data_IF_932152029363
#
_entry.id   IF_932152029363
#
_cell.length_a   1.000
_cell.length_b   1.000
_cell.length_c   1.000
_cell.angle_alpha   90.00
_cell.angle_beta   90.00
_cell.angle_gamma   90.00
#
_symmetry.space_group_name_H-M   'P 1'
#
loop_
_entity.id
_entity.type
_entity.pdbx_description
1 polymer ?
#
# COMPACT_ATOMS: atom_id res chain seq x y z
N UNK A 1 2.75 -12.55 -6.21
CA UNK A 1 3.52 -11.44 -6.02
C UNK A 1 2.87 -11.22 -7.13
N UNK A 2 1.96 -9.60 -7.07
CA UNK A 2 1.53 -9.07 -8.04
C UNK A 2 2.22 -8.07 -8.83
N UNK A 3 1.89 -7.55 -10.15
CA UNK A 3 2.80 -6.81 -10.92
C UNK A 3 2.05 -5.75 -11.43
N UNK A 4 2.40 -4.22 -11.53
CA UNK A 4 1.71 -3.03 -11.76
C UNK A 4 2.51 -2.69 -13.18
N UNK A 5 1.82 -2.66 -14.11
CA UNK A 5 2.36 -1.24 -15.29
C UNK A 5 2.30 -0.02 -15.09
N UNK A 6 3.68 0.37 -15.21
CA UNK A 6 3.98 2.16 -15.01
C UNK A 6 3.32 2.52 -15.87
N UNK A 7 2.54 3.49 -15.59
CA UNK A 7 1.63 4.81 -16.20
C UNK A 7 2.61 5.58 -17.36
N UNK A 8 3.58 5.78 -17.07
CA UNK A 8 4.48 6.85 -17.60
C UNK A 8 5.43 6.30 -18.50
N UNK A 9 5.74 4.83 -18.94
CA UNK A 9 6.88 4.21 -19.47
C UNK A 9 6.46 2.64 -19.74
N UNK A 10 5.07 2.43 -19.06
CA UNK A 10 5.03 0.91 -19.79
C UNK A 10 5.37 -0.16 -18.88
N UNK A 11 6.70 0.41 -18.39
CA UNK A 11 7.27 -1.37 -17.55
C UNK A 11 6.71 -1.80 -16.31
N UNK A 12 6.68 -3.10 -17.11
CA UNK A 12 5.87 -3.97 -15.56
C UNK A 12 6.54 -4.17 -14.44
N UNK A 13 6.50 -3.39 -13.03
CA UNK A 13 6.96 -3.56 -12.20
C UNK A 13 6.85 -4.30 -10.94
N UNK A 14 7.10 -5.37 -9.82
CA UNK A 14 6.82 -5.82 -8.85
C UNK A 14 5.75 -4.49 -8.09
N UNK A 15 4.53 -4.92 -7.56
CA UNK A 15 3.60 -4.22 -7.13
C UNK A 15 4.20 -4.01 -5.45
N UNK A 16 5.77 -4.32 -4.85
CA UNK A 16 6.11 -4.03 -3.93
C UNK A 16 6.87 -2.33 -4.05
N UNK A 17 7.28 -2.33 -5.13
CA UNK A 17 7.90 -0.84 -5.35
C UNK A 17 6.88 0.29 -5.75
N UNK A 18 7.59 1.28 -4.84
CA UNK A 18 6.80 2.69 -4.36
C UNK A 18 7.09 3.34 -6.13
N UNK A 19 8.67 3.05 -7.07
CA UNK A 19 8.76 3.93 -7.76
C UNK A 19 9.21 2.80 -9.06
N UNK A 20 8.89 3.32 -10.53
CA UNK A 20 8.92 2.48 -11.60
C UNK A 20 10.90 2.32 -11.37
N UNK A 21 11.25 1.03 -11.68
CA UNK A 21 12.54 0.94 -11.46
C UNK A 21 13.26 1.05 -13.23
N UNK A 22 12.66 1.79 -14.22
CA UNK A 22 13.09 2.04 -15.06
C UNK A 22 13.10 4.03 -14.83
N UNK A 23 11.83 3.88 -14.76
CA UNK A 23 12.22 5.61 -15.41
C UNK A 23 11.56 6.53 -13.87
N UNK A 24 11.26 5.88 -12.59
CA UNK A 24 11.81 6.37 -11.20
C UNK A 24 10.39 7.36 -11.03
N UNK A 25 9.56 7.35 -12.06
CA UNK A 25 7.63 7.61 -11.83
C UNK A 25 7.37 6.51 -10.94
N UNK A 26 6.58 7.41 -9.80
CA UNK A 26 5.93 7.12 -8.95
C UNK A 26 4.64 5.60 -8.95
N UNK A 27 4.92 4.59 -9.16
CA UNK A 27 4.06 3.65 -9.49
C UNK A 27 2.51 3.38 -8.69
N UNK A 28 1.43 3.19 -10.11
CA UNK A 28 -0.17 3.09 -8.70
C UNK A 28 0.23 2.19 -8.02
N UNK A 29 -0.07 2.17 -7.01
CA UNK A 29 0.10 1.11 -5.41
C UNK A 29 -0.86 0.54 -5.44
N UNK A 30 -0.95 -0.85 -6.11
CA UNK A 30 -1.91 -2.09 -5.78
C UNK A 30 -1.62 -2.79 -4.33
N UNK A 31 -0.45 -3.04 -4.37
CA UNK A 31 -0.57 -4.04 -3.40
C UNK A 31 1.25 -4.05 -2.12
N UNK A 32 1.99 -2.75 -2.42
CA UNK A 32 3.00 -3.90 -1.74
C UNK A 32 3.50 -2.60 -0.91
N UNK A 33 3.25 -0.81 -0.83
CA UNK A 33 3.88 -0.07 0.06
C UNK A 33 2.23 0.52 0.93
N UNK A 34 2.33 -0.05 1.82
CA UNK A 34 1.71 0.42 2.94
C UNK A 34 0.59 1.17 2.91
N UNK A 35 -0.49 0.59 2.29
CA UNK A 35 -1.60 0.98 2.44
C UNK A 35 -2.17 0.46 3.91
N UNK A 36 -2.02 1.16 4.63
CA UNK A 36 -2.46 1.63 5.98
C UNK A 36 -3.79 1.93 6.61
N UNK A 37 -4.18 1.43 7.11
CA UNK A 37 -5.33 2.20 8.01
C UNK A 37 -5.77 3.02 9.14
N UNK A 38 -5.40 4.09 9.57
CA UNK A 38 -5.33 4.86 10.71
C UNK A 38 -6.67 4.28 11.41
N UNK A 39 -6.22 4.28 12.85
CA UNK A 39 -7.37 3.38 13.96
C UNK A 39 -8.16 4.66 14.09
N UNK A 40 -9.55 4.97 13.90
CA UNK A 40 -10.43 5.99 14.42
C UNK A 40 -10.02 6.34 16.05
N UNK A 41 -10.37 5.31 16.65
CA UNK A 41 -9.92 5.53 18.15
C UNK A 41 -8.70 5.64 18.83
N UNK A 42 -7.55 5.65 17.83
CA UNK A 42 -6.13 5.59 18.80
C UNK A 42 -5.20 6.00 18.00
N UNK A 43 -5.56 6.33 16.38
CA UNK A 43 -4.99 7.16 15.64
C UNK A 43 -3.74 6.43 15.13
N UNK A 44 -3.56 4.42 15.79
CA UNK A 44 -2.15 4.19 15.21
C UNK A 44 -2.18 3.45 13.95
N UNK A 45 -1.60 3.55 12.89
CA UNK A 45 -1.03 3.41 11.64
C UNK A 45 -1.49 1.17 11.82
N UNK A 46 -2.28 0.85 11.17
CA UNK A 46 -2.30 -0.60 11.22
C UNK A 46 -2.40 -0.87 9.86
N UNK A 47 -1.91 -2.33 9.10
CA UNK A 47 -1.83 -3.17 7.80
C UNK A 47 -3.24 -2.77 7.70
N UNK A 48 -3.58 -2.28 6.08
CA UNK A 48 -4.91 -2.47 5.38
C UNK A 48 -5.45 -3.59 5.08
N UNK A 49 -4.67 -4.44 5.18
CA UNK A 49 -5.62 -6.71 5.23
C UNK A 49 -6.47 -6.89 6.41
N UNK A 50 -6.05 -5.83 7.82
CA UNK A 50 -6.81 -5.90 8.67
C UNK A 50 -7.91 -5.02 9.26
N UNK A 51 -9.19 -6.09 9.39
CA UNK A 51 -10.74 -5.63 9.71
C UNK A 51 -10.63 -4.92 11.35
N UNK A 52 -9.53 -5.24 12.35
CA UNK A 52 -9.43 -4.70 13.75
C UNK A 52 -8.31 -4.39 14.11
N UNK A 53 -7.85 -2.82 14.93
CA UNK A 53 -6.99 -2.44 15.19
C UNK A 53 -5.67 -3.07 16.31
N UNK A 54 -4.48 -3.53 15.97
CA UNK A 54 -3.35 -4.15 16.85
C UNK A 54 -3.41 -3.81 18.17
N UNK A 55 -3.68 -2.17 18.58
CA UNK A 55 -3.38 -1.46 19.57
C UNK A 55 -4.44 -1.66 20.75
N UNK A 56 -5.98 -1.56 19.99
CA UNK A 56 -7.07 -1.26 20.62
C UNK A 56 -7.86 -2.15 20.99
N UNK A 57 -8.09 -3.07 19.42
CA UNK A 57 -9.04 -3.96 19.06
C UNK A 57 -10.43 -3.23 18.20
N UNK A 58 -10.30 -2.06 18.01
CA UNK A 58 -11.28 -1.04 17.64
C UNK A 58 -11.51 -1.57 16.44
N UNK A 59 -12.89 -1.81 15.61
CA UNK A 59 -12.75 -2.31 14.12
C UNK A 59 -12.02 -1.36 13.01
N UNK A 60 -11.68 -1.28 12.21
CA UNK A 60 -10.72 -0.66 11.37
C UNK A 60 -11.82 -0.25 9.71
N UNK A 61 -12.77 0.24 9.87
CA UNK A 61 -13.43 1.14 8.47
C UNK A 61 -13.16 1.41 7.61
#
# INVERSE_FOLDING_TARGET
MGKVKCVNCGEMNPDILTNCRRCGATLPNRFGALQVKICPKCSRSNPAGRSTCLYCGTPLV
#
